data_IF_239162059077
#
_entry.id   IF_239162059077
#
_cell.length_a   1.000
_cell.length_b   1.000
_cell.length_c   1.000
_cell.angle_alpha   90.00
_cell.angle_beta   90.00
_cell.angle_gamma   90.00
#
_symmetry.space_group_name_H-M   'P 1'
#
loop_
_entity.id
_entity.type
_entity.pdbx_description
1 polymer ?
#
# COMPACT_ATOMS: atom_id res chain seq x y z
N UNK A 1 -6.00 12.16 -11.27
CA UNK A 1 -7.02 11.57 -10.69
C UNK A 1 -6.53 10.19 -10.28
N UNK A 2 -5.99 9.56 -11.44
CA UNK A 2 -5.40 7.99 -11.52
C UNK A 2 -4.56 7.71 -9.92
N UNK A 3 -4.18 8.45 -10.08
CA UNK A 3 -2.76 8.23 -8.62
C UNK A 3 -3.82 8.30 -6.95
N UNK A 4 -4.61 8.68 -7.13
CA UNK A 4 -5.37 8.81 -5.66
C UNK A 4 -6.34 7.14 -5.52
N UNK A 5 -6.89 6.62 -6.96
CA UNK A 5 -7.50 5.39 -6.92
C UNK A 5 -6.62 4.49 -6.67
N UNK A 6 -5.24 4.34 -6.56
CA UNK A 6 -4.16 3.22 -6.68
C UNK A 6 -3.66 3.53 -5.57
N UNK A 7 -3.52 4.75 -4.87
CA UNK A 7 -3.44 4.92 -3.84
C UNK A 7 -4.56 4.07 -2.51
N UNK A 8 -5.86 4.78 -2.57
CA UNK A 8 -6.95 4.04 -1.97
C UNK A 8 -6.96 2.11 -2.05
N UNK A 9 -6.72 1.80 -3.36
CA UNK A 9 -6.64 0.52 -3.20
C UNK A 9 -5.30 -0.71 -2.55
N UNK A 10 -4.38 0.46 -2.31
CA UNK A 10 -3.13 -0.02 -1.54
C UNK A 10 -3.13 -0.20 -0.01
N UNK A 11 -4.20 0.71 0.78
CA UNK A 11 -4.47 0.32 2.00
C UNK A 11 -4.75 -0.66 2.38
N UNK A 12 -6.07 -1.82 1.82
CA UNK A 12 -6.23 -2.98 2.28
C UNK A 12 -5.36 -3.70 2.06
N UNK A 13 -4.32 -3.68 0.96
CA UNK A 13 -3.42 -4.55 0.16
C UNK A 13 -2.54 -4.21 1.23
N UNK A 14 -1.81 -3.79 2.14
CA UNK A 14 -0.87 -3.22 3.14
C UNK A 14 -1.17 -4.44 4.21
N UNK A 15 -2.36 -4.44 4.65
CA UNK A 15 -2.74 -5.14 5.77
C UNK A 15 -2.94 -6.49 5.56
N UNK A 16 -2.98 -7.25 4.24
CA UNK A 16 -2.50 -8.44 3.88
C UNK A 16 -1.48 -8.55 3.57
N UNK A 17 -0.42 -7.95 3.19
CA UNK A 17 0.92 -7.56 3.29
C UNK A 17 1.79 -8.06 4.95
N UNK A 18 0.79 -7.80 5.88
CA UNK A 18 1.69 -8.16 7.28
C UNK A 18 1.43 -9.50 7.45
N UNK A 19 0.49 -9.89 6.98
CA UNK A 19 -0.09 -11.66 6.93
C UNK A 19 0.90 -12.51 6.46
N UNK A 20 1.52 -11.85 5.08
CA UNK A 20 2.11 -12.90 4.22
C UNK A 20 3.72 -12.48 4.53
N UNK A 21 4.28 -11.31 5.18
CA UNK A 21 5.66 -11.09 5.28
C UNK A 21 5.93 -11.40 7.16
N UNK A 22 5.23 -11.60 7.74
CA UNK A 22 5.25 -12.19 9.23
C UNK A 22 6.12 -10.84 9.58
N UNK A 23 5.59 -9.52 9.27
CA UNK A 23 6.47 -7.87 9.97
C UNK A 23 5.39 -7.26 10.65
N UNK A 24 6.21 -6.50 11.40
CA UNK A 24 5.60 -5.71 12.39
C UNK A 24 5.09 -4.33 11.57
N UNK A 25 4.01 -3.52 12.11
CA UNK A 25 3.17 -3.05 11.39
C UNK A 25 3.98 -1.76 11.39
N UNK A 26 4.72 -1.27 12.22
CA UNK A 26 5.89 -0.20 11.43
C UNK A 26 6.47 0.14 10.70
N UNK A 27 6.93 -1.48 10.16
CA UNK A 27 7.53 -1.07 8.99
C UNK A 27 6.49 -0.91 7.97
N UNK A 28 5.27 -1.18 8.06
CA UNK A 28 4.46 -1.43 6.75
C UNK A 28 3.96 0.56 6.98
N UNK A 29 4.16 0.88 7.80
CA UNK A 29 3.84 2.52 8.15
C UNK A 29 4.91 3.10 7.45
N UNK A 30 6.21 2.78 6.85
CA UNK A 30 7.11 3.16 6.25
C UNK A 30 6.98 3.32 4.51
N UNK A 31 5.70 2.76 4.35
CA UNK A 31 5.48 2.55 2.56
C UNK A 31 5.32 4.30 2.22
N UNK A 32 4.50 4.89 2.96
CA UNK A 32 4.02 6.32 2.45
C UNK A 32 5.40 6.82 3.03
N UNK A 33 6.24 6.63 3.10
CA UNK A 33 7.55 7.62 3.01
C UNK A 33 8.42 7.11 1.98
N UNK A 34 8.72 6.10 2.09
CA UNK A 34 9.35 5.25 0.64
C UNK A 34 8.71 5.79 -0.54
N UNK A 35 7.37 5.88 -0.68
CA UNK A 35 6.90 6.46 -2.17
C UNK A 35 6.79 8.04 -1.95
N UNK A 36 6.94 8.73 -1.16
CA UNK A 36 6.67 10.34 -0.86
C UNK A 36 8.52 10.36 -1.25
N UNK A 37 9.26 9.80 -0.82
CA UNK A 37 10.86 9.95 -1.43
C UNK A 37 10.71 9.92 -2.79
N UNK A 38 10.05 8.81 -3.41
CA UNK A 38 10.12 8.28 -4.85
C UNK A 38 9.81 9.58 -5.63
N UNK A 39 8.24 10.33 -5.31
CA UNK A 39 7.61 11.39 -5.83
C UNK A 39 8.54 12.79 -5.63
N UNK A 40 9.56 12.63 -4.61
CA UNK A 40 10.07 13.84 -4.21
C UNK A 40 11.47 13.74 -5.46
N UNK A 41 12.32 12.79 -5.53
CA UNK A 41 13.08 12.04 -6.46
C UNK A 41 12.87 12.18 -7.99
N UNK A 42 11.26 12.04 -8.42
CA UNK A 42 11.20 12.09 -9.82
C UNK A 42 10.90 13.47 -9.82
N UNK A 43 10.57 14.31 -9.03
CA UNK A 43 10.10 15.52 -9.57
C UNK A 43 11.03 16.65 -10.08
N UNK A 44 12.55 15.73 -9.77
CA UNK A 44 13.90 16.74 -10.54
C UNK A 44 14.22 16.19 -12.17
N UNK A 45 13.23 14.94 -12.19
CA UNK A 45 13.45 14.52 -13.57
C UNK A 45 12.78 15.39 -14.44
N UNK A 46 12.28 16.16 -13.95
CA UNK A 46 11.43 17.85 -14.99
C UNK A 46 12.19 18.50 -15.73
N UNK A 47 13.79 18.60 -14.94
CA UNK A 47 14.82 19.26 -15.31
C UNK A 47 15.24 18.39 -16.88
N UNK A 48 14.79 17.49 -16.67
CA UNK A 48 15.55 16.10 -18.09
C UNK A 48 14.59 16.95 -19.30
N UNK A 49 13.15 17.55 -18.95
CA UNK A 49 12.72 17.26 -19.94
C UNK A 49 12.84 18.80 -20.97
N UNK A 50 14.06 19.43 -20.51
CA UNK A 50 14.63 20.43 -21.21
C UNK A 50 15.60 19.64 -22.79
N UNK A 51 15.70 18.44 -22.40
CA UNK A 51 17.32 17.77 -22.51
C UNK A 51 16.34 16.87 -24.15
N UNK A 52 15.61 16.40 -23.47
CA UNK A 52 15.24 15.10 -24.04
C UNK A 52 13.69 15.96 -24.55
N UNK A 53 13.40 14.76 -25.70
CA UNK A 53 12.04 14.50 -26.35
C UNK A 53 11.06 14.04 -25.03
N UNK A 54 9.75 15.19 -24.95
CA UNK A 54 9.26 15.42 -23.68
C UNK A 54 7.85 13.86 -23.90
N UNK A 55 7.92 13.30 -25.32
CA UNK A 55 7.03 12.18 -25.71
C UNK A 55 7.56 11.08 -25.24
N UNK A 56 9.19 11.05 -25.40
CA UNK A 56 10.22 9.34 -25.05
C UNK A 56 9.61 9.94 -23.54
N UNK A 57 10.20 10.56 -22.84
CA UNK A 57 10.43 10.87 -21.41
C UNK A 57 9.54 10.15 -20.57
N UNK A 58 7.92 10.64 -21.01
CA UNK A 58 6.97 10.45 -20.61
C UNK A 58 6.63 8.73 -20.39
N UNK A 59 6.74 8.31 -22.11
CA UNK A 59 6.86 6.86 -22.49
C UNK A 59 7.50 5.74 -21.45
N UNK A 60 8.98 6.62 -21.60
CA UNK A 60 9.72 5.52 -20.05
C UNK A 60 9.28 5.50 -18.55
N UNK A 61 9.14 6.70 -18.07
CA UNK A 61 8.25 7.14 -17.00
C UNK A 61 6.82 6.14 -16.55
N UNK A 62 5.99 6.40 -17.55
CA UNK A 62 5.13 5.01 -17.33
C UNK A 62 5.38 3.85 -17.75
N UNK A 63 6.33 3.25 -18.01
CA UNK A 63 6.93 2.00 -17.93
C UNK A 63 7.40 1.54 -16.70
N UNK A 64 8.34 2.64 -16.22
CA UNK A 64 8.50 2.40 -15.21
C UNK A 64 7.74 2.28 -13.97
N UNK A 65 6.46 3.23 -13.81
CA UNK A 65 5.62 3.02 -13.29
C UNK A 65 4.91 1.62 -12.84
N UNK A 66 4.31 0.73 -14.39
CA UNK A 66 3.93 0.30 -14.52
C UNK A 66 4.75 -0.72 -14.02
N UNK A 67 6.05 -1.23 -14.45
CA UNK A 67 7.34 -1.99 -13.66
C UNK A 67 6.96 -1.95 -12.07
N UNK A 68 7.20 -1.17 -11.30
CA UNK A 68 6.74 -1.27 -9.93
C UNK A 68 5.31 -1.77 -9.55
N UNK A 69 4.49 -1.24 -10.07
CA UNK A 69 2.97 -2.23 -10.03
C UNK A 69 2.74 -3.35 -10.06
N UNK A 70 3.77 -4.12 -11.40
CA UNK A 70 3.43 -5.31 -11.67
C UNK A 70 4.79 -5.96 -10.82
N UNK A 71 5.60 -5.88 -10.27
CA UNK A 71 6.54 -6.42 -9.65
C UNK A 71 5.79 -6.68 -8.09
N UNK A 72 5.08 -5.79 -7.67
CA UNK A 72 4.51 -5.96 -6.08
C UNK A 72 4.25 -7.04 -5.37
N UNK A 73 3.71 -8.08 -6.41
CA UNK A 73 2.93 -9.34 -5.80
C UNK A 73 3.93 -10.60 -6.07
N UNK A 74 4.45 -10.06 -6.24
CA UNK A 74 6.26 -11.73 -6.54
C UNK A 74 7.37 -10.62 -5.65
N UNK A 75 7.34 -9.97 -5.25
CA UNK A 75 7.99 -9.56 -3.44
C UNK A 75 7.99 -10.07 -2.63
N UNK A 76 8.64 -11.49 -2.12
CA UNK A 76 9.19 -11.96 -1.03
C UNK A 76 9.87 -11.21 0.02
N UNK A 77 10.58 -10.34 -0.30
CA UNK A 77 11.50 -9.57 0.72
C UNK A 77 10.61 -8.01 0.68
N UNK A 78 10.96 -7.54 2.18
CA UNK A 78 10.10 -6.15 2.48
C UNK A 78 10.96 -5.09 1.78
N UNK A 79 12.28 -5.64 1.16
CA UNK A 79 13.04 -4.29 1.08
C UNK A 79 12.80 -4.44 -0.78
N UNK A 80 12.48 -5.09 -1.31
CA UNK A 80 11.72 -5.21 -3.01
C UNK A 80 10.75 -4.16 -2.87
N UNK A 81 9.48 -4.83 -1.70
CA UNK A 81 8.45 -3.76 -1.93
C UNK A 81 8.43 -2.16 -1.88
N UNK A 82 9.96 -1.87 -0.79
CA UNK A 82 10.03 -0.79 -0.99
C UNK A 82 10.64 0.17 -2.19
N UNK A 83 11.46 -0.55 -2.74
CA UNK A 83 12.00 -0.15 -3.61
C UNK A 83 10.88 -0.35 -4.92
N UNK A 84 9.96 -1.21 -5.14
CA UNK A 84 8.88 -1.19 -6.05
C UNK A 84 7.79 0.04 -5.67
N UNK A 85 7.42 0.21 -4.33
CA UNK A 85 7.26 1.58 -4.30
C UNK A 85 7.79 3.17 -4.23
N UNK A 86 9.09 2.64 -4.26
CA UNK A 86 9.61 4.17 -4.76
C UNK A 86 9.76 4.16 -6.03
N UNK A 87 9.99 3.30 -6.74
CA UNK A 87 10.09 3.33 -8.37
C UNK A 87 8.29 3.81 -8.82
N UNK A 88 7.31 3.21 -8.60
CA UNK A 88 6.03 3.67 -8.29
C UNK A 88 5.90 5.22 -8.32
N UNK A 89 6.09 5.54 -6.94
CA UNK A 89 6.53 6.94 -7.03
C UNK A 89 7.03 7.92 -7.52
N UNK A 90 8.13 7.44 -7.89
CA UNK A 90 9.06 8.43 -8.55
C UNK A 90 8.52 8.62 -10.26
N UNK A 91 7.75 7.82 -10.68
CA UNK A 91 7.29 7.73 -12.04
C UNK A 91 5.98 9.21 -11.70
N UNK A 92 5.24 8.76 -10.38
CA UNK A 92 4.72 9.94 -10.06
C UNK A 92 5.47 11.18 -10.34
N UNK A 93 6.00 11.37 -9.55
CA UNK A 93 6.43 12.66 -8.84
C UNK A 93 7.11 13.32 -10.43
N UNK A 94 8.08 12.74 -11.25
CA UNK A 94 8.12 12.91 -12.55
C UNK A 94 7.25 13.41 -13.40
N UNK A 95 6.24 13.13 -13.52
CA UNK A 95 4.72 13.00 -14.78
C UNK A 95 4.48 14.44 -13.85
N UNK A 96 3.89 14.70 -12.43
CA UNK A 96 3.50 15.95 -11.62
C UNK A 96 4.33 17.16 -11.63
N UNK A 97 5.63 16.65 -11.33
CA UNK A 97 6.70 18.06 -11.27
C UNK A 97 6.52 19.27 -12.14
N UNK A 98 5.87 19.71 -12.97
CA UNK A 98 5.78 20.85 -13.54
C UNK A 98 4.92 21.85 -12.53
N UNK A 99 4.24 21.18 -11.85
CA UNK A 99 3.47 22.40 -10.72
C UNK A 99 2.99 22.00 -9.34
N UNK A 100 3.57 20.87 -9.14
CA UNK A 100 3.15 19.88 -7.89
C UNK A 100 4.61 19.50 -7.32
N UNK A 101 5.89 20.69 -6.91
CA UNK A 101 6.98 20.23 -5.88
C UNK A 101 6.07 20.28 -4.61
N UNK A 102 5.32 21.21 -4.40
CA UNK A 102 4.30 21.29 -2.80
C UNK A 102 3.77 20.14 -2.52
N UNK A 103 2.99 19.65 -3.66
CA UNK A 103 2.17 18.06 -2.91
C UNK A 103 3.52 17.02 -2.50
N UNK A 104 4.34 17.55 -3.25
CA UNK A 104 6.01 16.28 -2.27
C UNK A 104 6.11 16.72 -1.66
N UNK A 105 6.40 17.66 -1.20
CA UNK A 105 6.73 18.18 0.22
C UNK A 105 5.86 18.07 1.25
N UNK A 106 4.15 17.98 1.09
CA UNK A 106 3.22 17.73 1.59
C UNK A 106 3.03 16.06 1.87
N UNK A 107 3.20 15.58 0.86
CA UNK A 107 2.99 13.81 1.17
C UNK A 107 4.20 13.55 1.93
N UNK A 108 5.26 14.13 2.38
CA UNK A 108 6.41 13.42 2.82
C UNK A 108 6.06 14.20 4.41
N UNK A 109 5.62 15.87 4.71
CA UNK A 109 5.12 16.18 5.80
C UNK A 109 4.47 15.58 6.68
N UNK A 110 3.10 14.86 5.24
CA UNK A 110 1.62 14.68 6.52
C UNK A 110 2.22 13.49 7.20
N UNK A 111 2.52 12.42 6.62
CA UNK A 111 2.81 11.15 7.44
C UNK A 111 3.96 11.72 9.13
N UNK A 112 4.53 12.73 8.93
CA UNK A 112 5.54 13.18 9.64
C UNK A 112 5.19 14.14 10.99
N UNK A 113 4.12 14.59 10.58
CA UNK A 113 2.71 15.43 11.66
C UNK A 113 1.93 14.70 11.99
N UNK A 114 1.47 13.35 11.12
CA UNK A 114 0.80 12.53 11.67
C UNK A 114 1.18 11.27 12.60
N UNK A 115 2.31 12.04 13.07
CA UNK A 115 2.76 11.02 14.23
C UNK A 115 2.35 10.56 15.42
N UNK A 116 1.54 11.56 15.22
CA UNK A 116 0.57 11.38 16.91
C UNK A 116 -0.59 10.29 16.91
N UNK A 117 -1.42 9.95 15.30
CA UNK A 117 -1.72 8.80 14.72
C UNK A 117 -1.23 7.33 14.95
N UNK A 118 -0.11 7.02 14.78
CA UNK A 118 0.28 5.95 14.39
C UNK A 118 0.47 5.55 15.93
N UNK A 119 0.92 5.77 17.16
CA UNK A 119 1.28 5.81 18.58
C UNK A 119 -0.20 5.98 19.40
N UNK A 120 -1.03 6.12 18.84
CA UNK A 120 -2.41 6.18 19.09
C UNK A 120 -2.37 4.69 19.53
N UNK A 121 -2.08 3.97 20.81
CA UNK A 121 -2.33 3.07 21.16
C UNK A 121 -4.19 2.79 20.79
N UNK A 122 -4.25 1.62 20.11
CA UNK A 122 -5.39 1.04 19.44
C UNK A 122 -6.14 0.41 21.31
N UNK A 123 -6.88 2.22 21.01
CA UNK A 123 -7.91 2.04 22.06
C UNK A 123 -9.51 1.00 20.97
N UNK A 124 -8.97 0.06 21.09
CA UNK A 124 -10.27 -1.30 21.01
C UNK A 124 -11.20 -0.31 21.43
N UNK A 125 -12.25 0.45 20.47
CA UNK A 125 -13.46 0.99 20.92
C UNK A 125 -13.81 -0.37 21.85
N UNK A 126 -14.21 -0.19 23.01
CA UNK A 126 -14.69 -1.61 23.71
C UNK A 126 -15.17 -2.66 23.34
N UNK A 127 -14.77 -3.69 22.80
CA UNK A 127 -14.85 -4.70 23.75
C UNK A 127 -15.03 -4.53 25.05
N UNK A 128 -16.32 -4.14 25.50
CA UNK A 128 -16.73 -4.13 27.45
C UNK A 128 -15.90 -6.11 27.34
N UNK A 129 -15.24 -5.68 28.33
CA UNK A 129 -14.78 -7.15 29.17
C UNK A 129 -15.90 -7.13 29.95
N UNK A 130 -17.07 -7.07 30.09
CA UNK A 130 -17.83 -7.68 30.79
C UNK A 130 -19.26 -8.57 29.89
N UNK A 131 -19.05 -9.77 30.26
CA UNK A 131 -20.25 -10.63 30.09
C UNK A 131 -19.92 -11.92 28.91
N UNK A 132 -18.84 -12.45 29.39
CA UNK A 132 -18.34 -13.51 28.84
C UNK A 132 -18.44 -14.37 30.12
N UNK A 133 -19.96 -13.94 31.23
CA UNK A 133 -20.19 -15.18 32.09
C UNK A 133 -20.93 -16.33 31.15
N UNK A 134 -20.07 -17.19 31.11
CA UNK A 134 -20.52 -18.96 30.64
C UNK A 134 -21.78 -18.88 31.86
N UNK A 135 -23.05 -18.72 30.96
CA UNK A 135 -24.35 -19.31 32.07
C UNK A 135 -24.49 -20.60 31.41
N UNK A 136 -23.55 -21.54 32.35
CA UNK A 136 -24.28 -22.98 32.34
C UNK A 136 -25.55 -23.10 32.81
N UNK A 137 -26.16 -23.59 31.30
CA UNK A 137 -27.73 -23.99 31.72
C UNK A 137 -27.69 -25.65 31.32
N UNK A 138 -27.41 -26.21 32.30
CA UNK A 138 -27.87 -27.79 32.52
C UNK A 138 -28.59 -27.97 31.33
N UNK A 139 -27.88 -29.19 31.03
CA UNK A 139 -28.19 -30.44 30.58
C UNK A 139 -29.20 -30.86 29.24
N UNK A 140 -28.29 -30.60 27.44
CA UNK A 140 -28.29 -31.59 27.38
C UNK A 140 -27.23 -31.62 26.06
N UNK A 141 -26.42 -32.74 26.35
CA UNK A 141 -26.14 -33.31 25.10
C UNK A 141 -25.34 -33.15 24.14
N UNK A 142 -23.90 -33.29 23.87
CA UNK A 142 -23.04 -33.43 22.94
C UNK A 142 -22.75 -32.78 21.81
N UNK A 143 -21.69 -31.85 21.57
CA UNK A 143 -20.58 -32.26 21.31
C UNK A 143 -19.78 -30.83 21.46
N UNK A 144 -18.76 -31.20 21.76
CA UNK A 144 -16.96 -30.70 22.74
C UNK A 144 -16.19 -30.81 21.28
N UNK A 145 -16.29 -30.48 20.01
CA UNK A 145 -14.72 -30.34 19.32
C UNK A 145 -14.18 -29.02 18.59
N UNK A 146 -14.05 -27.84 19.17
CA UNK A 146 -13.55 -26.84 17.76
C UNK A 146 -13.09 -25.76 18.73
N UNK A 147 -12.12 -25.55 19.38
CA UNK A 147 -10.70 -24.29 20.13
C UNK A 147 -10.31 -23.94 18.93
N UNK A 148 -10.30 -22.98 18.45
CA UNK A 148 -8.87 -22.01 17.70
C UNK A 148 -8.27 -22.67 16.99
N UNK A 149 -9.07 -22.46 16.21
CA UNK A 149 -8.27 -22.87 14.29
C UNK A 149 -8.71 -21.68 13.57
N UNK A 150 -8.50 -20.42 14.28
CA UNK A 150 -7.93 -18.99 13.35
C UNK A 150 -6.91 -19.70 12.53
N UNK A 151 -6.01 -20.02 12.82
CA UNK A 151 -5.13 -20.55 11.63
C UNK A 151 -4.85 -21.52 10.66
N UNK A 152 -6.51 -22.02 10.21
CA UNK A 152 -6.87 -23.14 9.58
C UNK A 152 -7.68 -22.19 7.99
N UNK A 153 -7.36 -21.01 8.26
CA UNK A 153 -7.75 -20.01 7.10
C UNK A 153 -6.61 -18.95 6.73
N UNK A 154 -5.54 -19.56 6.32
CA UNK A 154 -4.79 -19.12 5.37
C UNK A 154 -5.48 -19.69 3.89
N UNK A 155 -6.38 -18.93 3.32
CA UNK A 155 -7.03 -19.02 2.51
C UNK A 155 -5.99 -17.93 1.59
N UNK A 156 -5.32 -18.59 0.70
CA UNK A 156 -4.24 -18.37 -0.34
C UNK A 156 -5.06 -16.83 -0.67
N UNK A 157 -4.76 -15.72 -0.03
CA UNK A 157 -5.80 -13.61 -0.58
C UNK A 157 -4.72 -13.50 -1.48
N UNK A 158 -3.64 -13.93 -2.06
CA UNK A 158 -2.23 -13.72 -2.97
C UNK A 158 -3.39 -13.71 -4.30
N UNK A 159 -4.30 -14.37 -4.66
CA UNK A 159 -5.56 -13.94 -6.09
C UNK A 159 -6.34 -12.57 -5.96
N UNK A 160 -6.74 -12.65 -4.65
CA UNK A 160 -7.76 -11.41 -4.39
C UNK A 160 -6.22 -10.25 -4.43
N UNK A 161 -5.38 -10.06 -4.10
CA UNK A 161 -4.07 -8.79 -4.66
C UNK A 161 -4.29 -8.59 -5.79
N UNK A 162 -3.68 -9.92 -7.04
CA UNK A 162 -3.44 -9.44 -7.79
C UNK A 162 -4.64 -8.88 -9.01
N UNK A 163 -5.82 -8.66 -8.12
CA UNK A 163 -6.71 -8.38 -9.52
C UNK A 163 -7.47 -6.70 -9.45
N UNK A 164 -7.06 -6.12 -8.35
CA UNK A 164 -7.22 -4.59 -8.29
C UNK A 164 -5.88 -3.59 -8.73
N UNK A 165 -4.65 -4.47 -8.27
CA UNK A 165 -3.51 -4.28 -8.71
C UNK A 165 -3.19 -3.76 -10.12
N UNK A 166 -3.51 -5.08 -11.31
CA UNK A 166 -3.39 -5.06 -12.32
C UNK A 166 -4.75 -3.95 -13.17
N UNK A 167 -5.51 -4.46 -12.52
CA UNK A 167 -6.41 -3.25 -12.82
C UNK A 167 -6.23 -1.74 -12.92
N UNK A 168 -5.39 -1.26 -12.16
CA UNK A 168 -4.86 0.14 -11.76
C UNK A 168 -3.75 0.33 -12.73
N UNK A 169 -3.20 -0.79 -13.42
CA UNK A 169 -1.91 -0.50 -13.48
C UNK A 169 -2.37 -0.15 -15.57
N UNK A 170 -3.51 -1.47 -16.04
CA UNK A 170 -3.52 -1.75 -17.11
C UNK A 170 -4.53 0.03 -18.03
N UNK A 171 -5.39 0.31 -16.76
CA UNK A 171 -5.92 1.45 -17.03
C UNK A 171 -5.45 2.49 -16.77
N UNK A 172 -4.02 2.37 -16.38
CA UNK A 172 -3.45 4.35 -16.75
C UNK A 172 -2.65 4.15 -18.59
N UNK A 173 -2.66 2.81 -18.81
CA UNK A 173 -2.19 3.00 -20.48
C UNK A 173 -3.14 3.00 -21.47
N UNK A 174 -4.55 2.92 -20.97
CA UNK A 174 -5.42 3.50 -21.95
C UNK A 174 -6.08 4.92 -22.39
N UNK A 175 -4.92 6.27 -20.68
CA UNK A 175 -6.03 7.37 -21.36
C UNK A 175 -4.27 7.77 -21.96
N UNK A 176 -3.15 7.88 -22.14
CA UNK A 176 -2.18 7.70 -23.09
C UNK A 176 -2.52 8.75 -24.32
N UNK A 177 -3.60 8.18 -25.03
CA UNK A 177 -3.95 8.56 -26.14
C UNK A 177 -4.61 9.01 -26.42
#
# INVERSE_FOLDING_TARGET
MFSGLTLSSMAPAFVDYRALLHTEMQWIGLFPMFQAIGIFCGSFVTIAFKYVNRQILLSILIILQCLGTIFQPWSTQLWHLYLCIFVYGFGIGAWNGSNNFIYGVGTILGPLLDKNYVLGEQICPGVYEDDCKLVSLSNHAIISSGLCTDECRAYDRRPRLKIPLLIGGCLQLLVVD
#
